data_IF_430621442360
#
_entry.id   IF_430621442360
#
_cell.length_a   1.000
_cell.length_b   1.000
_cell.length_c   1.000
_cell.angle_alpha   90.00
_cell.angle_beta   90.00
_cell.angle_gamma   90.00
#
_symmetry.space_group_name_H-M   'P 1'
#
loop_
_entity.id
_entity.type
_entity.pdbx_description
1 polymer ?
#
# COMPACT_ATOMS: atom_id res chain seq x y z
N UNK A 1 -0.76 26.67 -10.27
CA UNK A 1 -0.06 25.14 -10.28
C UNK A 1 1.14 25.63 -11.25
N UNK A 2 2.64 25.02 -11.25
CA UNK A 2 3.57 25.46 -12.39
C UNK A 2 3.35 23.75 -13.29
N UNK A 3 2.07 23.29 -12.53
CA UNK A 3 1.61 21.88 -14.21
C UNK A 3 0.13 22.73 -14.59
N UNK A 4 -0.12 22.17 -15.59
CA UNK A 4 -1.32 22.45 -16.33
C UNK A 4 -2.18 21.54 -15.94
N UNK A 5 -3.52 21.88 -15.13
CA UNK A 5 -4.59 21.18 -14.93
C UNK A 5 -4.85 19.60 -15.54
N UNK A 6 -4.75 19.41 -16.79
CA UNK A 6 -5.32 18.53 -17.29
C UNK A 6 -4.00 17.57 -17.33
N UNK A 7 -2.16 17.69 -16.87
CA UNK A 7 -1.88 17.36 -17.07
C UNK A 7 -1.51 16.20 -15.54
N UNK A 8 -1.29 15.17 -15.63
CA UNK A 8 -1.56 14.41 -14.04
C UNK A 8 -0.52 14.29 -13.51
N UNK A 9 -0.03 14.19 -12.68
CA UNK A 9 1.38 14.28 -12.14
C UNK A 9 1.57 13.07 -10.57
N UNK A 10 2.62 12.57 -10.04
CA UNK A 10 3.34 11.37 -9.93
C UNK A 10 4.41 11.61 -9.12
N UNK A 11 4.19 11.46 -7.78
CA UNK A 11 5.59 11.29 -6.78
C UNK A 11 6.04 9.69 -6.63
N UNK A 12 7.43 9.58 -6.46
CA UNK A 12 7.76 8.24 -6.99
C UNK A 12 8.87 8.24 -6.13
N UNK A 13 9.65 7.07 -5.89
CA UNK A 13 10.99 7.16 -5.21
C UNK A 13 11.17 7.07 -3.91
N UNK A 14 11.81 6.19 -3.17
CA UNK A 14 11.55 5.99 -1.68
C UNK A 14 10.94 6.61 -0.73
N UNK A 15 9.18 6.39 -1.15
CA UNK A 15 8.38 6.23 -0.08
C UNK A 15 8.48 5.69 0.88
N UNK A 16 8.33 7.08 2.30
CA UNK A 16 7.98 6.21 3.21
C UNK A 16 6.79 6.19 4.25
N UNK A 17 6.87 5.75 5.61
CA UNK A 17 5.53 5.78 5.93
C UNK A 17 5.50 7.74 6.50
N UNK A 18 6.99 7.93 7.11
CA UNK A 18 7.02 8.97 7.73
C UNK A 18 7.03 10.44 6.41
N UNK A 19 6.84 10.29 5.27
CA UNK A 19 7.08 11.02 4.33
C UNK A 19 5.59 11.02 3.61
N UNK A 20 5.15 9.43 3.33
CA UNK A 20 4.06 9.65 2.32
C UNK A 20 2.72 11.02 2.43
N UNK A 21 2.59 11.78 3.96
CA UNK A 21 1.41 12.56 3.78
C UNK A 21 2.46 13.67 3.31
N UNK A 22 3.58 13.87 3.39
CA UNK A 22 4.27 15.30 3.18
C UNK A 22 4.05 15.24 1.20
N UNK A 23 4.42 14.51 0.76
CA UNK A 23 4.40 14.26 -1.08
C UNK A 23 2.85 14.20 -1.42
N UNK A 24 2.21 13.88 -0.27
CA UNK A 24 0.76 13.95 -0.90
C UNK A 24 0.19 15.36 -0.76
N UNK A 25 0.52 16.43 0.16
CA UNK A 25 0.57 18.13 0.44
C UNK A 25 0.87 18.30 -0.54
N UNK A 26 2.04 17.63 -1.25
CA UNK A 26 2.49 18.70 -2.10
C UNK A 26 1.76 18.76 -3.71
N UNK A 27 0.60 17.66 -3.53
CA UNK A 27 -0.82 18.11 -4.41
C UNK A 27 -0.55 17.46 -5.95
N UNK A 28 0.57 16.26 -5.87
CA UNK A 28 0.33 15.52 -7.16
C UNK A 28 -0.46 14.15 -6.86
N UNK A 29 -1.52 14.14 -8.29
CA UNK A 29 -2.31 13.06 -8.52
C UNK A 29 -2.16 11.92 -7.88
N UNK A 30 -1.19 11.02 -7.97
CA UNK A 30 -0.67 9.76 -7.43
C UNK A 30 0.63 10.12 -6.57
N UNK A 31 0.83 8.87 -6.28
CA UNK A 31 2.21 8.18 -5.29
C UNK A 31 2.10 7.03 -5.89
N UNK A 32 3.26 6.78 -6.02
CA UNK A 32 3.92 5.50 -6.19
C UNK A 32 5.02 4.51 -5.37
N UNK A 33 4.73 3.84 -4.68
CA UNK A 33 5.45 2.79 -3.60
C UNK A 33 5.74 1.75 -3.97
N UNK A 34 6.51 1.31 -4.56
CA UNK A 34 7.74 0.34 -5.14
C UNK A 34 7.44 -0.84 -3.54
N UNK A 35 7.90 -0.66 -2.34
CA UNK A 35 7.56 -1.23 -1.54
C UNK A 35 7.06 -1.84 -0.56
N UNK A 36 5.21 -1.60 -1.41
CA UNK A 36 4.39 -2.39 -1.07
C UNK A 36 4.03 -3.53 -1.40
N UNK A 37 4.96 -4.23 -3.07
CA UNK A 37 4.93 -5.49 -3.58
C UNK A 37 5.78 -6.00 -3.00
N UNK A 38 7.33 -5.52 -3.25
CA UNK A 38 8.94 -5.79 -3.22
C UNK A 38 9.15 -6.24 -1.74
N UNK A 39 8.45 -5.76 -0.68
CA UNK A 39 9.02 -5.43 0.72
C UNK A 39 7.63 -5.35 1.49
N UNK A 40 6.69 -6.18 1.21
CA UNK A 40 5.45 -5.98 2.32
C UNK A 40 6.15 -6.96 3.28
N UNK A 41 5.35 -7.47 4.48
CA UNK A 41 5.83 -8.16 5.18
C UNK A 41 4.53 -8.99 5.14
N UNK A 42 4.23 -10.27 4.96
CA UNK A 42 3.22 -11.58 4.47
C UNK A 42 2.42 -11.38 6.39
N UNK A 43 0.89 -11.38 5.69
CA UNK A 43 0.27 -11.43 7.24
C UNK A 43 0.20 -12.99 7.37
N UNK A 44 0.44 -13.22 8.62
CA UNK A 44 0.73 -14.41 9.62
C UNK A 44 -0.74 -14.94 9.78
N UNK A 45 -1.48 -16.25 9.08
CA UNK A 45 -2.72 -17.06 8.72
C UNK A 45 -2.88 -17.92 9.01
N UNK A 46 -3.49 -18.89 9.50
CA UNK A 46 -3.61 -20.38 9.85
C UNK A 46 -4.99 -20.55 9.78
N UNK A 47 -4.77 -21.69 9.12
CA UNK A 47 -6.39 -22.81 8.86
C UNK A 47 -6.29 -23.50 10.37
N UNK A 48 -7.02 -23.96 11.14
CA UNK A 48 -7.14 -24.43 12.24
C UNK A 48 -8.65 -25.48 11.83
N UNK A 49 -8.57 -26.73 12.11
CA UNK A 49 -9.54 -28.20 11.40
C UNK A 49 -10.36 -28.33 12.84
N UNK A 50 -11.21 -28.69 13.15
CA UNK A 50 -11.80 -29.08 14.08
C UNK A 50 -12.43 -30.32 13.19
N UNK A 51 -11.60 -32.06 14.06
CA UNK A 51 -11.93 -33.14 13.63
C UNK A 51 -13.53 -33.44 13.81
N UNK A 52 -14.06 -34.33 12.51
CA UNK A 52 -15.62 -34.26 12.87
C UNK A 52 -15.90 -35.48 13.71
N UNK A 53 -16.78 -34.69 14.04
CA UNK A 53 -17.56 -35.59 15.11
C UNK A 53 -18.29 -36.84 15.19
N UNK A 54 -17.89 -38.03 15.31
CA UNK A 54 -18.04 -39.31 15.54
C UNK A 54 -19.61 -39.19 16.28
N UNK A 55 -20.45 -39.50 15.54
CA UNK A 55 -21.96 -39.58 16.09
C UNK A 55 -22.05 -41.05 16.83
N UNK A 56 -22.43 -40.96 17.91
CA UNK A 56 -22.77 -42.22 19.03
C UNK A 56 -24.07 -42.93 18.37
#
# INVERSE_FOLDING_TARGET
SLVPDYVKTEASGNITLDNVQAAARAGVDFISIGALTHSAKALDISLELEPPKLKS
#
